data_IF_615167205371
#
_entry.id   IF_615167205371
#
_cell.length_a   1.000
_cell.length_b   1.000
_cell.length_c   1.000
_cell.angle_alpha   90.00
_cell.angle_beta   90.00
_cell.angle_gamma   90.00
#
_symmetry.space_group_name_H-M   'P 1'
#
loop_
_entity.id
_entity.type
_entity.pdbx_description
1 polymer ?
#
# COMPACT_ATOMS: atom_id res chain seq x y z
N UNK A 1 53.24 -3.45 5.07
CA UNK A 1 53.58 -4.42 5.79
C UNK A 1 54.19 -4.08 7.29
N UNK A 2 53.07 -3.72 8.74
CA UNK A 2 52.86 -5.32 9.28
C UNK A 2 51.32 -5.23 9.77
N UNK A 3 50.78 -6.64 9.34
CA UNK A 3 50.02 -7.31 10.39
C UNK A 3 49.72 -7.20 11.44
N UNK A 4 48.71 -6.98 12.51
CA UNK A 4 48.80 -7.61 13.90
C UNK A 4 47.05 -7.60 13.66
N UNK A 5 46.14 -8.52 13.35
CA UNK A 5 45.66 -9.70 14.39
C UNK A 5 45.63 -9.30 16.03
N UNK A 6 44.54 -9.80 16.44
CA UNK A 6 44.36 -10.31 17.67
C UNK A 6 42.66 -10.15 18.28
N UNK A 7 42.09 -11.23 17.98
CA UNK A 7 41.57 -12.60 18.97
C UNK A 7 40.31 -12.42 19.46
N UNK A 8 39.01 -13.11 19.15
CA UNK A 8 37.39 -13.62 20.23
C UNK A 8 38.56 -13.76 21.35
N UNK A 9 37.65 -13.62 22.21
CA UNK A 9 37.45 -14.36 23.46
C UNK A 9 35.98 -14.24 23.77
N UNK A 10 34.88 -15.05 24.12
CA UNK A 10 34.25 -15.67 25.34
C UNK A 10 34.76 -16.65 26.19
N UNK A 11 34.69 -16.66 27.76
CA UNK A 11 33.27 -17.13 27.77
C UNK A 11 32.64 -16.43 29.62
N UNK A 12 32.08 -16.86 30.18
CA UNK A 12 31.62 -18.71 30.35
C UNK A 12 29.87 -18.76 31.07
N UNK A 13 28.94 -19.06 30.90
CA UNK A 13 28.24 -19.73 31.65
C UNK A 13 28.23 -20.14 33.03
N UNK A 14 27.71 -19.31 34.07
CA UNK A 14 27.31 -20.29 35.42
C UNK A 14 25.89 -20.57 35.56
N UNK A 15 25.58 -21.97 35.62
CA UNK A 15 24.35 -22.87 35.80
C UNK A 15 24.88 -22.84 37.33
N UNK A 16 23.34 -22.68 37.79
CA UNK A 16 22.67 -23.45 39.25
C UNK A 16 21.25 -23.86 38.70
N UNK A 17 21.48 -25.71 39.27
CA UNK A 17 20.61 -26.46 39.14
C UNK A 17 19.77 -26.61 40.80
N UNK A 18 18.47 -26.64 40.64
CA UNK A 18 18.27 -27.45 42.00
C UNK A 18 16.45 -27.33 41.11
N UNK A 19 15.34 -28.11 41.85
CA UNK A 19 15.00 -29.31 42.23
C UNK A 19 13.68 -29.66 41.75
N UNK A 20 13.87 -30.94 41.48
CA UNK A 20 12.37 -31.69 41.01
C UNK A 20 11.46 -32.17 42.09
N UNK A 21 10.39 -32.19 41.72
CA UNK A 21 8.98 -32.93 42.34
C UNK A 21 7.84 -31.85 42.41
N UNK A 22 6.90 -31.97 41.73
CA UNK A 22 5.80 -33.45 41.46
C UNK A 22 5.07 -33.14 40.94
N UNK A 23 3.89 -34.15 40.28
CA UNK A 23 2.75 -34.46 40.23
C UNK A 23 1.61 -33.67 39.10
N UNK A 24 0.65 -34.20 38.23
CA UNK A 24 -0.46 -33.79 37.48
C UNK A 24 -0.62 -33.46 36.19
N UNK A 25 -0.57 -34.76 35.52
CA UNK A 25 -1.37 -34.40 33.90
C UNK A 25 -2.99 -34.31 34.26
N UNK A 26 -2.96 -33.23 34.29
CA UNK A 26 -4.71 -32.78 34.12
C UNK A 26 -4.90 -33.38 32.38
N UNK A 27 -4.96 -34.01 32.16
CA UNK A 27 -5.98 -34.81 30.61
C UNK A 27 -7.64 -33.79 30.72
N UNK A 28 -7.10 -32.21 29.88
CA UNK A 28 -8.04 -31.75 30.02
C UNK A 28 -9.15 -32.12 28.77
N UNK A 29 -10.71 -32.42 28.93
CA UNK A 29 -11.31 -32.78 28.02
C UNK A 29 -11.27 -32.23 26.24
N UNK A 30 -10.93 -32.99 25.10
CA UNK A 30 -10.79 -32.51 23.85
C UNK A 30 -12.37 -31.73 23.03
N UNK A 31 -13.04 -30.95 24.26
CA UNK A 31 -13.71 -29.83 23.49
C UNK A 31 -13.47 -28.62 22.96
N UNK A 32 -13.33 -29.07 21.60
CA UNK A 32 -13.65 -27.99 20.75
C UNK A 32 -11.77 -27.21 20.55
N UNK A 33 -11.00 -27.64 19.93
CA UNK A 33 -9.86 -26.83 19.23
C UNK A 33 -10.88 -25.91 17.74
N UNK A 34 -11.70 -24.95 18.50
CA UNK A 34 -11.64 -23.96 17.61
C UNK A 34 -10.72 -23.32 16.84
N UNK A 35 -10.40 -23.72 16.04
CA UNK A 35 -9.37 -23.20 14.88
C UNK A 35 -9.36 -21.50 14.66
N UNK A 36 -9.18 -20.70 15.23
CA UNK A 36 -9.24 -19.42 14.88
C UNK A 36 -10.15 -19.42 13.42
N UNK A 37 -11.04 -19.06 12.81
CA UNK A 37 -11.56 -18.86 11.76
C UNK A 37 -10.84 -17.22 11.69
N UNK A 38 -10.09 -17.13 10.22
CA UNK A 38 -9.48 -16.42 10.18
C UNK A 38 -10.45 -15.00 10.34
N UNK A 39 -10.09 -14.04 10.74
CA UNK A 39 -11.40 -13.07 10.65
C UNK A 39 -11.36 -12.92 9.60
N UNK A 40 -12.15 -13.13 8.92
CA UNK A 40 -13.65 -12.31 7.86
C UNK A 40 -12.82 -11.46 6.90
N UNK A 41 -12.51 -11.71 5.96
CA UNK A 41 -12.35 -10.75 4.11
C UNK A 41 -13.81 -10.17 4.53
N UNK A 42 -13.65 -9.19 4.66
CA UNK A 42 -15.09 -8.49 4.95
C UNK A 42 -15.04 -7.95 3.58
N UNK A 43 -15.58 -8.23 2.53
CA UNK A 43 -16.09 -7.58 1.40
C UNK A 43 -16.05 -5.70 1.52
N UNK A 44 -14.95 -4.76 0.64
CA UNK A 44 -14.72 -3.96 0.74
C UNK A 44 -16.19 -3.20 0.09
N UNK A 45 -16.87 -1.99 1.05
CA UNK A 45 -17.47 -1.64 0.87
C UNK A 45 -17.41 -0.51 0.46
N UNK A 46 -17.99 0.29 -0.78
CA UNK A 46 -18.26 1.23 -1.58
C UNK A 46 -17.16 2.50 -0.97
N UNK A 47 -18.11 3.04 0.48
CA UNK A 47 -17.17 3.83 1.15
C UNK A 47 -15.55 3.76 1.15
N UNK A 48 -15.34 2.47 1.95
CA UNK A 48 -14.14 2.45 1.70
C UNK A 48 -13.12 2.41 0.81
N UNK A 49 -13.54 1.96 -0.37
CA UNK A 49 -12.90 1.75 -1.85
C UNK A 49 -12.67 3.30 -2.14
N UNK A 50 -13.61 4.50 -2.24
CA UNK A 50 -13.82 5.69 -2.45
C UNK A 50 -12.62 6.13 -1.47
N UNK A 51 -12.69 6.23 0.19
CA UNK A 51 -11.19 6.31 0.73
C UNK A 51 -10.26 5.98 0.51
N UNK A 52 -9.98 4.63 -0.59
CA UNK A 52 -8.44 4.25 -0.67
C UNK A 52 -8.20 4.62 -1.86
N UNK A 53 -9.18 5.02 -3.13
CA UNK A 53 -8.44 5.92 -3.91
C UNK A 53 -8.00 7.08 -3.94
N UNK A 54 -8.85 8.01 -2.94
CA UNK A 54 -8.42 9.37 -2.64
C UNK A 54 -7.40 9.32 -1.55
N UNK A 55 -6.69 8.46 -0.97
CA UNK A 55 -5.57 8.41 -0.19
C UNK A 55 -4.56 8.14 -1.02
N UNK A 56 -4.69 7.12 -2.06
CA UNK A 56 -3.58 6.78 -3.01
C UNK A 56 -3.53 8.19 -4.19
N UNK A 57 -4.21 8.71 -4.17
CA UNK A 57 -4.55 9.94 -5.29
C UNK A 57 -3.67 11.04 -4.40
N UNK A 58 -4.19 11.08 -3.26
CA UNK A 58 -3.07 12.18 -2.14
C UNK A 58 -1.59 11.42 -2.13
N UNK A 59 -1.20 10.73 -2.09
CA UNK A 59 -0.26 10.17 -1.73
C UNK A 59 0.80 10.27 -2.78
N UNK A 60 0.46 9.79 -3.70
CA UNK A 60 0.58 9.94 -4.90
C UNK A 60 1.23 11.50 -5.52
N UNK A 61 0.23 12.85 -5.17
CA UNK A 61 0.55 13.72 -5.39
C UNK A 61 1.60 14.28 -4.61
N UNK A 62 1.63 13.89 -2.75
CA UNK A 62 2.80 14.57 -2.45
C UNK A 62 4.07 13.83 -2.35
N UNK A 63 3.97 12.92 -3.33
CA UNK A 63 5.64 12.38 -3.78
C UNK A 63 5.90 13.05 -4.62
N UNK A 64 5.16 14.12 -5.60
CA UNK A 64 5.71 15.10 -6.33
C UNK A 64 6.11 16.37 -6.09
N UNK A 65 7.40 16.52 -6.21
CA UNK A 65 8.09 17.46 -5.97
C UNK A 65 7.96 19.10 -6.90
N UNK A 66 7.29 19.98 -6.52
CA UNK A 66 7.39 21.13 -7.12
C UNK A 66 8.92 21.60 -7.52
N UNK A 67 9.00 22.24 -8.85
CA UNK A 67 9.85 22.61 -9.38
C UNK A 67 10.11 24.12 -9.37
N UNK A 68 8.89 24.81 -9.73
CA UNK A 68 8.88 26.39 -9.81
C UNK A 68 8.71 26.36 -11.72
N UNK A 69 8.62 25.10 -11.66
CA UNK A 69 8.72 25.19 -13.31
C UNK A 69 7.19 24.81 -13.71
N UNK A 70 6.14 25.83 -14.34
CA UNK A 70 4.99 25.50 -13.96
C UNK A 70 4.02 24.37 -14.99
N UNK A 71 5.03 24.11 -16.22
CA UNK A 71 4.77 22.56 -16.80
C UNK A 71 5.13 21.18 -16.46
N UNK A 72 6.10 21.90 -15.62
CA UNK A 72 6.95 20.26 -15.02
C UNK A 72 5.60 20.21 -13.81
N UNK A 73 5.32 21.30 -13.27
CA UNK A 73 4.74 20.96 -11.42
C UNK A 73 2.97 20.74 -12.00
N UNK A 74 2.76 21.41 -13.30
CA UNK A 74 1.69 20.38 -13.50
C UNK A 74 1.23 19.13 -14.06
N UNK A 75 2.15 18.75 -15.24
CA UNK A 75 2.06 17.27 -15.59
C UNK A 75 2.54 16.56 -14.61
N UNK A 76 3.53 16.84 -13.35
CA UNK A 76 3.77 15.71 -11.83
C UNK A 76 2.88 15.48 -11.10
N UNK A 77 1.32 16.74 -10.84
CA UNK A 77 0.51 16.31 -10.18
C UNK A 77 -0.83 16.17 -10.90
N UNK A 78 -0.39 16.49 -12.23
CA UNK A 78 -1.66 16.34 -13.27
C UNK A 78 -2.27 14.81 -13.22
N UNK A 79 -0.93 14.21 -13.57
CA UNK A 79 -1.40 12.42 -13.92
C UNK A 79 -1.48 11.59 -12.12
N UNK A 80 -1.14 12.22 -11.43
CA UNK A 80 -1.30 11.54 -10.22
C UNK A 80 -2.89 11.76 -9.60
N UNK A 81 -3.22 12.89 -9.60
CA UNK A 81 -4.90 13.42 -9.61
C UNK A 81 -5.72 12.65 -10.75
N UNK A 82 -5.26 12.80 -11.75
CA UNK A 82 -6.08 11.78 -13.25
C UNK A 82 -6.46 10.31 -12.81
N UNK A 83 -4.58 10.14 -12.39
CA UNK A 83 -4.98 8.42 -12.06
C UNK A 83 -6.27 8.19 -10.74
N UNK A 84 -6.21 9.21 -9.69
CA UNK A 84 -7.06 9.15 -8.69
C UNK A 84 -8.43 8.99 -9.06
N UNK A 85 -8.98 9.94 -10.40
CA UNK A 85 -10.39 9.98 -10.71
C UNK A 85 -11.11 9.07 -11.37
N UNK A 86 -9.59 8.39 -12.24
CA UNK A 86 -9.85 6.77 -12.69
C UNK A 86 -10.40 5.84 -11.49
N UNK A 87 -9.56 5.90 -11.03
CA UNK A 87 -9.59 4.59 -9.66
C UNK A 87 -10.89 4.94 -8.91
N UNK A 88 -11.45 6.54 -8.68
CA UNK A 88 -13.05 6.73 -7.85
C UNK A 88 -13.83 6.25 -9.38
N UNK A 89 -13.82 6.67 -10.08
CA UNK A 89 -14.82 6.26 -11.29
C UNK A 89 -15.18 5.05 -11.42
N UNK A 90 -14.24 3.67 -11.40
CA UNK A 90 -14.15 2.64 -11.49
C UNK A 90 -15.16 2.00 -9.91
N UNK A 91 -14.75 2.83 -8.98
CA UNK A 91 -15.71 2.66 -7.60
C UNK A 91 -17.31 2.55 -7.86
N UNK A 92 -17.47 3.89 -8.72
CA UNK A 92 -19.07 4.26 -9.25
C UNK A 92 -19.33 2.71 -10.43
N UNK A 93 -18.28 2.55 -11.07
CA UNK A 93 -18.66 1.27 -12.10
C UNK A 93 -19.07 0.49 -11.25
N UNK A 94 -18.21 -0.15 -10.14
CA UNK A 94 -18.37 -1.28 -9.41
C UNK A 94 -19.58 -1.16 -8.96
N UNK A 95 -19.82 0.00 -8.02
CA UNK A 95 -20.66 -0.08 -6.69
C UNK A 95 -21.73 0.74 -7.11
N UNK A 96 -22.19 1.39 -8.38
CA UNK A 96 -22.78 2.26 -8.46
C UNK A 96 -24.29 1.90 -9.34
N UNK A 97 -25.30 2.42 -8.96
CA UNK A 97 -26.37 1.92 -9.81
C UNK A 97 -27.53 2.90 -10.34
N UNK A 98 -26.88 4.06 -10.64
CA UNK A 98 -27.30 4.99 -10.81
C UNK A 98 -27.20 5.03 -12.65
N UNK A 99 -27.61 4.92 -13.79
CA UNK A 99 -27.26 4.80 -14.99
C UNK A 99 -26.32 6.23 -15.72
N UNK A 100 -26.92 7.32 -15.10
CA UNK A 100 -26.34 8.49 -15.32
C UNK A 100 -24.91 8.52 -15.14
N UNK A 101 -24.90 8.67 -13.45
CA UNK A 101 -23.02 8.40 -12.96
C UNK A 101 -22.18 7.41 -13.63
N UNK A 102 -23.12 6.05 -13.64
CA UNK A 102 -22.19 5.02 -14.37
C UNK A 102 -21.60 5.53 -15.57
N UNK A 103 -22.48 6.29 -16.52
CA UNK A 103 -22.17 6.67 -18.13
C UNK A 103 -21.08 7.99 -17.81
N UNK A 104 -21.15 8.97 -16.71
CA UNK A 104 -20.01 9.99 -16.73
C UNK A 104 -18.77 9.32 -15.99
N UNK A 105 -19.01 8.01 -14.84
CA UNK A 105 -17.57 7.12 -14.73
C UNK A 105 -17.10 6.66 -15.67
N UNK A 106 -17.89 6.36 -17.08
CA UNK A 106 -16.95 5.67 -17.96
C UNK A 106 -16.38 6.54 -19.25
N UNK A 107 -16.94 8.21 -18.98
CA UNK A 107 -16.28 8.67 -20.33
C UNK A 107 -15.28 9.14 -19.20
N UNK A 108 -14.98 9.56 -17.70
CA UNK A 108 -14.15 9.96 -17.36
C UNK A 108 -12.89 8.60 -17.11
N UNK A 109 -13.13 7.65 -17.55
CA UNK A 109 -12.14 6.71 -17.35
C UNK A 109 -11.37 6.88 -18.46
N UNK A 110 -12.25 7.22 -19.91
CA UNK A 110 -11.52 7.04 -21.45
C UNK A 110 -10.81 8.46 -21.40
N UNK A 111 -11.37 9.35 -21.22
CA UNK A 111 -10.66 10.85 -21.08
C UNK A 111 -9.72 10.98 -20.50
N UNK A 112 -9.59 10.72 -18.99
CA UNK A 112 -8.54 10.78 -18.24
C UNK A 112 -6.80 9.61 -18.48
N UNK A 113 -7.49 8.40 -19.14
CA UNK A 113 -6.58 7.75 -19.58
C UNK A 113 -5.73 8.19 -20.60
N UNK A 114 -6.35 8.86 -21.76
CA UNK A 114 -5.88 9.47 -23.01
C UNK A 114 -5.03 10.83 -22.47
N UNK A 115 -5.50 11.81 -21.41
CA UNK A 115 -4.45 12.88 -20.94
C UNK A 115 -3.82 12.30 -19.62
N UNK A 116 -3.55 11.30 -19.59
CA UNK A 116 -2.21 10.50 -18.48
C UNK A 116 -1.25 10.48 -19.66
N UNK A 117 -1.94 9.25 -20.52
CA UNK A 117 -0.58 9.11 -21.94
C UNK A 117 -0.21 10.54 -22.24
N UNK A 118 -1.01 11.66 -22.55
CA UNK A 118 -0.39 12.78 -22.87
C UNK A 118 0.94 13.56 -22.04
N UNK A 119 0.47 13.30 -21.02
CA UNK A 119 1.54 13.83 -19.87
C UNK A 119 2.70 13.12 -19.57
N UNK A 120 2.81 11.42 -19.46
CA UNK A 120 3.53 10.73 -19.61
C UNK A 120 4.92 10.79 -21.03
N UNK A 121 4.09 11.28 -22.21
CA UNK A 121 4.99 11.36 -23.13
C UNK A 121 5.55 12.92 -23.09
N UNK A 122 4.85 13.50 -22.36
CA UNK A 122 5.60 15.15 -22.13
C UNK A 122 6.47 14.64 -21.29
N UNK A 123 6.27 14.29 -20.40
CA UNK A 123 7.69 14.40 -19.31
C UNK A 123 8.19 13.44 -19.96
N UNK A 124 8.16 12.22 -20.95
CA UNK A 124 8.89 11.47 -21.16
C UNK A 124 10.47 12.21 -21.90
N UNK A 125 9.49 12.89 -23.32
CA UNK A 125 10.15 14.19 -23.96
C UNK A 125 10.73 15.58 -22.93
N UNK A 126 10.77 15.70 -22.51
CA UNK A 126 11.53 17.09 -21.46
C UNK A 126 11.81 16.32 -19.86
N UNK A 127 11.84 15.39 -19.41
CA UNK A 127 12.44 14.43 -18.23
C UNK A 127 14.09 14.53 -18.34
N UNK A 128 14.67 14.99 -19.36
CA UNK A 128 16.03 14.63 -19.66
C UNK A 128 16.76 16.46 -19.33
N UNK A 129 16.11 17.47 -19.72
CA UNK A 129 16.61 18.45 -19.98
C UNK A 129 16.50 19.34 -18.58
N UNK A 130 17.90 19.45 -18.42
CA UNK A 130 18.70 19.99 -16.62
C UNK A 130 18.13 21.87 -16.63
#
# INVERSE_FOLDING_TARGET
MPIHSHRFVRPLRCAAACAALAAGAAAMPAAAQLRPTDPTVVPDSSTQAFQRADHRMMEAMDAARYTGDADRDFVSHMAPHHQGAIDMAQVELKYGKDPTLRQLASRIVAAQRDEIALMERWQKAHGATP
#
